data_IF_662295115217
#
_entry.id   IF_662295115217
#
_cell.length_a   1.000
_cell.length_b   1.000
_cell.length_c   1.000
_cell.angle_alpha   90.00
_cell.angle_beta   90.00
_cell.angle_gamma   90.00
#
_symmetry.space_group_name_H-M   'P 1'
#
loop_
_entity.id
_entity.type
_entity.pdbx_description
1 polymer ?
#
# COMPACT_ATOMS: atom_id res chain seq x y z
N UNK A 1 11.94 -31.66 54.68
CA UNK A 1 12.04 -30.45 54.26
C UNK A 1 12.96 -29.47 53.63
N UNK A 2 12.74 -29.33 52.73
CA UNK A 2 14.07 -28.75 51.50
C UNK A 2 13.51 -28.74 50.22
N UNK A 3 12.91 -27.36 50.04
CA UNK A 3 12.19 -26.41 49.16
C UNK A 3 12.29 -26.50 47.15
N UNK A 4 11.49 -26.42 46.77
CA UNK A 4 11.46 -26.72 45.05
C UNK A 4 11.77 -25.67 44.68
N UNK A 5 12.96 -25.91 43.62
CA UNK A 5 13.60 -25.21 42.77
C UNK A 5 12.96 -24.52 41.64
N UNK A 6 12.30 -23.73 41.82
CA UNK A 6 11.14 -23.00 40.87
C UNK A 6 11.78 -22.62 39.51
N UNK A 7 12.13 -23.07 38.42
CA UNK A 7 12.36 -22.82 37.17
C UNK A 7 11.72 -21.79 36.45
N UNK A 8 11.60 -20.60 37.13
CA UNK A 8 10.57 -19.59 36.34
C UNK A 8 11.19 -19.55 34.62
N UNK A 9 10.97 -20.11 33.63
CA UNK A 9 10.74 -20.26 32.57
C UNK A 9 9.90 -18.91 31.70
N UNK A 10 11.00 -17.35 32.09
CA UNK A 10 10.97 -16.87 31.55
C UNK A 10 9.99 -16.98 30.06
N UNK A 11 8.91 -16.56 29.75
CA UNK A 11 8.53 -16.70 28.21
C UNK A 11 9.35 -16.20 27.31
N UNK A 12 9.36 -16.52 26.30
CA UNK A 12 10.53 -15.88 25.31
C UNK A 12 9.63 -15.30 24.39
N UNK A 13 9.33 -13.96 24.61
CA UNK A 13 8.76 -13.51 23.69
C UNK A 13 9.30 -13.29 22.28
N UNK A 14 8.77 -14.12 21.66
CA UNK A 14 9.62 -14.36 20.01
C UNK A 14 9.62 -12.82 19.73
N UNK A 15 10.20 -11.81 19.25
CA UNK A 15 10.19 -10.61 18.11
C UNK A 15 10.17 -11.52 16.93
N UNK A 16 8.55 -11.53 16.67
CA UNK A 16 8.20 -12.14 15.06
C UNK A 16 8.73 -10.55 14.08
N UNK A 17 9.37 -10.86 13.35
CA UNK A 17 10.06 -9.69 12.56
C UNK A 17 9.20 -9.75 11.03
N UNK A 18 8.63 -8.42 10.97
CA UNK A 18 7.56 -8.23 9.34
C UNK A 18 8.25 -9.28 8.29
N UNK A 19 7.21 -9.80 7.60
CA UNK A 19 8.29 -10.54 6.27
C UNK A 19 7.26 -9.91 5.12
N UNK A 20 7.65 -10.18 4.34
CA UNK A 20 6.89 -9.70 2.70
C UNK A 20 5.30 -9.87 2.76
N UNK A 21 5.23 -10.48 3.12
CA UNK A 21 3.40 -11.13 3.21
C UNK A 21 3.00 -10.21 3.62
N UNK A 22 3.52 -10.18 5.31
CA UNK A 22 3.10 -8.73 6.05
C UNK A 22 2.89 -7.53 5.98
N UNK A 23 4.03 -7.15 4.72
CA UNK A 23 3.92 -5.92 4.31
C UNK A 23 2.84 -5.76 3.25
N UNK A 24 2.94 -6.60 2.46
CA UNK A 24 1.92 -6.69 1.39
C UNK A 24 0.55 -6.44 1.26
N UNK A 25 0.33 -7.19 2.90
CA UNK A 25 -1.07 -7.18 3.61
C UNK A 25 -1.64 -5.94 3.85
N UNK A 26 -0.47 -5.01 4.90
CA UNK A 26 -0.61 -3.70 5.13
C UNK A 26 -0.53 -2.44 3.94
N UNK A 27 -0.12 -3.16 2.84
CA UNK A 27 -0.44 -1.76 1.35
C UNK A 27 -1.54 -2.37 0.96
N UNK A 28 -2.15 -3.47 0.84
CA UNK A 28 -3.77 -3.66 0.56
C UNK A 28 -4.71 -3.49 1.57
N UNK A 29 -4.13 -3.20 2.63
CA UNK A 29 -5.13 -2.56 3.82
C UNK A 29 -5.03 -0.95 3.36
N UNK A 30 -4.04 -0.39 3.20
CA UNK A 30 -4.47 0.84 3.01
C UNK A 30 -4.89 1.17 1.22
N UNK A 31 -4.44 0.24 0.23
CA UNK A 31 -5.56 0.64 -0.97
C UNK A 31 -7.02 0.39 -0.57
N UNK A 32 -7.64 -0.58 0.52
CA UNK A 32 -8.92 -0.63 0.57
C UNK A 32 -9.32 0.22 1.49
N UNK A 33 -8.95 1.30 1.93
CA UNK A 33 -9.32 2.68 2.31
C UNK A 33 -10.52 3.63 1.25
N UNK A 34 -9.40 3.63 0.14
CA UNK A 34 -9.66 4.48 -0.90
C UNK A 34 -11.11 3.48 -1.48
N UNK A 35 -11.16 2.67 -1.42
CA UNK A 35 -11.74 1.56 -2.42
C UNK A 35 -13.27 1.40 -1.99
N UNK A 36 -13.60 1.41 -0.05
CA UNK A 36 -14.63 1.45 0.37
C UNK A 36 -15.59 2.74 0.32
N UNK A 37 -14.88 3.87 0.48
CA UNK A 37 -15.75 5.09 -0.23
C UNK A 37 -16.05 5.63 -1.24
N UNK A 38 -15.90 4.39 -2.49
CA UNK A 38 -16.24 4.78 -3.55
C UNK A 38 -17.29 3.72 -3.66
N UNK A 39 -17.65 2.88 -3.25
CA UNK A 39 -18.75 1.74 -3.55
C UNK A 39 -20.03 2.61 -2.91
N UNK A 40 -20.09 2.87 -1.65
CA UNK A 40 -21.25 3.15 -0.93
C UNK A 40 -22.08 4.17 -1.56
N UNK A 41 -21.89 5.45 -2.45
CA UNK A 41 -22.63 6.26 -3.37
C UNK A 41 -23.66 5.28 -3.70
N UNK A 42 -23.74 4.44 -4.16
CA UNK A 42 -25.38 3.78 -4.90
C UNK A 42 -26.40 3.37 -3.84
N UNK A 43 -26.61 3.76 -2.76
CA UNK A 43 -27.64 3.06 -1.69
C UNK A 43 -28.41 4.42 -1.66
N UNK A 44 -29.05 4.85 -2.13
CA UNK A 44 -29.93 5.41 -2.59
C UNK A 44 -31.79 5.14 -1.84
N UNK A 45 -31.62 5.90 -0.52
CA UNK A 45 -33.22 5.64 0.04
C UNK A 45 -33.33 7.54 1.14
N UNK A 46 -34.23 8.12 0.02
CA UNK A 46 -33.98 9.34 0.35
C UNK A 46 -34.35 9.40 2.17
N UNK A 47 -33.47 11.23 2.29
CA UNK A 47 -34.18 11.84 4.04
C UNK A 47 -33.12 12.79 3.99
N UNK A 48 -34.04 13.92 3.65
CA UNK A 48 -33.53 15.09 4.66
C UNK A 48 -32.11 15.64 5.22
N UNK A 49 -31.70 16.66 4.23
CA UNK A 49 -31.14 17.47 5.24
C UNK A 49 -30.05 17.66 6.27
N UNK A 50 -29.27 17.96 6.01
CA UNK A 50 -27.97 18.88 7.01
C UNK A 50 -27.16 18.26 7.35
N UNK A 51 -25.92 18.46 6.86
CA UNK A 51 -24.32 18.65 7.36
C UNK A 51 -23.82 17.72 6.54
N UNK A 52 -23.58 17.43 5.39
CA UNK A 52 -22.59 16.93 4.36
C UNK A 52 -21.11 17.45 4.03
N UNK A 53 -20.67 18.57 4.51
CA UNK A 53 -19.34 19.03 4.17
C UNK A 53 -18.03 17.92 5.46
N UNK A 54 -18.60 17.01 6.33
CA UNK A 54 -17.82 16.66 7.29
C UNK A 54 -16.98 15.17 6.50
N UNK A 55 -18.03 14.56 6.13
CA UNK A 55 -17.97 13.20 5.98
C UNK A 55 -16.70 12.98 4.96
N UNK A 56 -16.70 14.10 3.93
CA UNK A 56 -15.84 14.43 2.54
C UNK A 56 -14.34 14.84 3.07
N UNK A 57 -14.35 15.47 4.23
CA UNK A 57 -13.23 15.73 4.89
C UNK A 57 -12.17 14.84 5.47
N UNK A 58 -13.14 14.14 6.36
CA UNK A 58 -12.68 12.86 7.07
C UNK A 58 -11.49 11.76 6.08
N UNK A 59 -12.32 11.77 4.95
CA UNK A 59 -12.52 10.85 4.29
C UNK A 59 -10.73 11.00 3.65
N UNK A 60 -10.57 12.10 3.39
CA UNK A 60 -9.30 12.76 2.18
C UNK A 60 -8.42 12.63 3.23
N UNK A 61 -8.99 12.86 4.68
CA UNK A 61 -7.71 13.01 5.84
C UNK A 61 -7.29 11.50 5.92
N UNK A 62 -8.23 9.99 6.09
CA UNK A 62 -8.02 8.55 5.91
C UNK A 62 -7.08 8.21 4.95
N UNK A 63 -7.25 8.91 3.58
CA UNK A 63 -6.69 8.65 2.22
C UNK A 63 -5.07 8.89 2.32
N UNK A 64 -5.12 10.38 2.80
CA UNK A 64 -3.69 11.22 3.08
C UNK A 64 -3.15 10.29 4.69
N UNK A 65 -3.81 9.68 5.07
CA UNK A 65 -2.98 8.88 6.18
C UNK A 65 -2.65 7.55 5.90
N UNK A 66 -3.45 6.76 5.16
CA UNK A 66 -3.35 5.73 4.85
C UNK A 66 -1.96 5.75 3.53
N UNK A 67 -2.06 7.04 2.95
CA UNK A 67 -0.70 7.03 1.47
C UNK A 67 0.27 7.32 2.73
N UNK A 68 0.25 7.82 3.52
CA UNK A 68 1.41 7.95 4.08
C UNK A 68 2.25 6.26 4.92
N UNK A 69 1.10 5.24 5.26
CA UNK A 69 1.47 4.41 5.97
C UNK A 69 1.90 3.52 4.89
N UNK A 70 1.59 3.66 3.47
CA UNK A 70 1.98 2.94 2.50
C UNK A 70 3.30 3.15 2.24
N UNK A 71 2.96 4.42 2.07
CA UNK A 71 4.92 5.04 1.52
C UNK A 71 6.00 4.59 2.33
N UNK A 72 5.44 4.25 3.44
CA UNK A 72 6.72 3.88 5.12
C UNK A 72 6.66 2.78 5.08
N UNK A 73 5.85 1.94 5.08
CA UNK A 73 6.07 0.30 4.65
C UNK A 73 6.68 0.18 3.13
N UNK A 74 6.37 0.58 2.10
CA UNK A 74 7.14 0.41 1.43
C UNK A 74 8.87 0.89 1.14
N UNK A 75 9.10 1.72 1.76
CA UNK A 75 10.24 2.04 2.12
C UNK A 75 10.87 1.38 2.88
N UNK A 76 10.48 0.94 4.29
CA UNK A 76 11.11 0.12 5.49
C UNK A 76 11.33 -0.88 4.50
N UNK A 77 10.39 -1.73 3.65
CA UNK A 77 10.85 -2.97 2.82
C UNK A 77 12.14 -2.95 2.18
N UNK A 78 11.87 -1.71 1.29
CA UNK A 78 13.02 -1.59 0.25
C UNK A 78 14.37 -1.38 1.39
N UNK A 79 14.45 -0.64 2.38
CA UNK A 79 15.47 -0.36 2.87
C UNK A 79 16.01 -1.52 3.67
N UNK A 80 15.23 -2.43 3.92
CA UNK A 80 15.49 -3.86 4.49
C UNK A 80 16.20 -4.63 3.82
N UNK A 81 15.83 -4.44 2.49
CA UNK A 81 16.21 -5.22 1.52
C UNK A 81 18.09 -4.79 1.36
N UNK A 82 18.19 -3.58 1.33
CA UNK A 82 19.78 -3.11 0.91
C UNK A 82 21.38 -3.68 2.24
N UNK A 83 20.17 -3.39 3.69
CA UNK A 83 21.39 -4.47 4.38
C UNK A 83 21.58 -5.90 4.17
N UNK A 84 21.67 -6.39 3.37
CA UNK A 84 21.54 -8.20 3.28
C UNK A 84 20.60 -8.65 3.77
N UNK A 85 19.35 -8.52 4.13
CA UNK A 85 18.52 -9.20 4.75
C UNK A 85 17.50 -9.49 3.65
N UNK A 86 16.91 -10.44 4.30
CA UNK A 86 16.06 -11.66 3.47
C UNK A 86 14.70 -10.89 2.29
N UNK A 87 14.50 -9.54 3.54
CA UNK A 87 13.35 -9.13 2.98
C UNK A 87 13.75 -8.07 1.11
N UNK A 88 12.87 -8.55 0.50
CA UNK A 88 12.58 -8.04 -0.92
C UNK A 88 11.51 -8.07 -1.46
N UNK A 89 11.05 -6.73 -1.61
CA UNK A 89 9.99 -6.53 -2.83
C UNK A 89 9.90 -7.80 -3.92
N UNK A 90 8.68 -7.80 -4.01
CA UNK A 90 8.37 -9.02 -5.09
C UNK A 90 7.44 -8.01 -6.16
N UNK A 91 7.16 -9.13 -7.32
CA UNK A 91 6.09 -8.82 -8.23
C UNK A 91 4.58 -7.85 -7.72
N UNK A 92 3.76 -8.92 -6.37
CA UNK A 92 3.19 -8.84 -5.85
C UNK A 92 3.13 -7.06 -4.93
N UNK A 93 4.15 -6.75 -4.36
CA UNK A 93 4.52 -5.77 -3.52
C UNK A 93 4.50 -4.48 -4.27
N UNK A 94 4.82 -4.77 -5.87
CA UNK A 94 4.98 -3.51 -6.50
C UNK A 94 3.68 -3.20 -7.31
N UNK A 95 2.93 -4.05 -7.32
CA UNK A 95 1.53 -4.21 -8.18
C UNK A 95 0.63 -3.93 -7.00
N UNK A 96 0.84 -4.01 -5.78
CA UNK A 96 -0.16 -3.33 -4.59
C UNK A 96 0.61 -2.31 -4.52
N UNK A 97 1.18 -1.84 -4.23
CA UNK A 97 1.71 -0.15 -4.33
C UNK A 97 1.50 0.64 -4.76
N UNK A 98 1.84 0.21 -6.88
CA UNK A 98 1.23 0.63 -7.90
C UNK A 98 -0.27 1.23 -7.39
N UNK A 99 -0.72 0.49 -7.31
CA UNK A 99 -2.40 0.21 -7.03
C UNK A 99 -3.00 1.34 -5.55
N UNK A 100 -1.98 1.28 -5.00
CA UNK A 100 -2.19 2.19 -3.79
C UNK A 100 -2.22 3.59 -3.96
N UNK A 101 -1.04 3.90 -4.18
CA UNK A 101 -0.88 5.29 -4.97
C UNK A 101 -1.69 5.47 -6.10
N UNK A 102 -2.26 4.68 -6.87
CA UNK A 102 -3.42 5.46 -7.83
C UNK A 102 -4.68 5.56 -6.93
N UNK A 103 -5.28 4.65 -6.22
CA UNK A 103 -6.73 4.89 -5.19
C UNK A 103 -6.02 6.10 -4.61
N UNK A 104 -5.21 5.66 -3.54
CA UNK A 104 -5.24 6.98 -2.37
C UNK A 104 -4.92 8.69 -2.93
N UNK A 105 -4.11 8.44 -4.26
CA UNK A 105 -3.89 9.57 -4.69
C UNK A 105 -4.77 10.10 -5.84
N UNK A 106 -5.35 11.13 -5.87
CA UNK A 106 -6.42 11.41 -7.06
C UNK A 106 -6.06 11.88 -8.06
N UNK A 107 -6.24 11.10 -9.64
CA UNK A 107 -5.59 11.79 -10.89
C UNK A 107 -5.03 13.36 -10.94
N UNK A 108 -5.55 14.14 -10.23
CA UNK A 108 -4.84 15.75 -10.29
C UNK A 108 -3.73 15.67 -9.25
N UNK A 109 -3.95 14.56 -8.23
CA UNK A 109 -2.25 14.75 -7.44
C UNK A 109 -0.92 14.40 -7.84
N UNK A 110 -0.38 15.83 -8.41
CA UNK A 110 1.26 16.31 -8.81
C UNK A 110 2.07 15.01 -8.49
N UNK A 111 2.01 14.40 -7.90
CA UNK A 111 2.93 13.32 -6.61
C UNK A 111 2.57 11.97 -7.25
N UNK A 112 1.52 11.66 -8.03
CA UNK A 112 1.08 10.58 -8.36
C UNK A 112 2.00 9.73 -9.71
N UNK A 113 2.14 10.51 -10.73
CA UNK A 113 2.57 10.19 -11.65
C UNK A 113 3.80 9.83 -11.46
N UNK A 114 4.61 10.84 -11.12
CA UNK A 114 6.48 10.52 -10.28
C UNK A 114 6.53 9.21 -9.66
N UNK A 115 5.72 9.03 -8.80
CA UNK A 115 5.56 8.27 -7.71
C UNK A 115 5.37 6.90 -8.70
N UNK A 116 4.45 6.80 -9.59
CA UNK A 116 3.98 5.34 -10.47
C UNK A 116 5.26 4.94 -11.45
N UNK A 117 5.84 6.22 -12.02
CA UNK A 117 6.96 6.04 -13.18
C UNK A 117 8.28 5.29 -12.03
N UNK A 118 8.31 6.44 -10.89
CA UNK A 118 9.52 5.74 -10.12
C UNK A 118 9.61 4.29 -9.43
N UNK A 119 7.81 3.71 -9.38
CA UNK A 119 8.11 2.45 -8.68
C UNK A 119 8.19 1.55 -9.67
N UNK A 120 7.53 1.83 -10.63
CA UNK A 120 7.53 0.90 -12.06
C UNK A 120 9.00 0.89 -12.33
N UNK A 121 10.02 1.96 -12.33
CA UNK A 121 11.65 1.47 -12.93
C UNK A 121 11.89 1.03 -11.96
N UNK A 122 11.95 1.08 -10.82
CA UNK A 122 12.17 0.02 -9.70
C UNK A 122 12.02 -1.23 -10.08
N UNK A 123 10.74 -1.67 -10.39
CA UNK A 123 9.94 -2.78 -10.55
C UNK A 123 10.96 -3.63 -12.12
N UNK A 124 11.06 -2.13 -12.94
CA UNK A 124 11.91 -2.90 -14.09
C UNK A 124 13.61 -3.03 -13.65
N UNK A 125 14.51 -2.34 -12.75
CA UNK A 125 15.65 -2.49 -12.31
C UNK A 125 15.62 -3.78 -11.89
N UNK A 126 14.78 -4.11 -10.82
CA UNK A 126 14.56 -5.52 -10.21
C UNK A 126 14.07 -6.89 -10.71
N UNK A 127 14.11 -6.80 -11.93
CA UNK A 127 13.42 -7.80 -12.90
C UNK A 127 11.97 -8.47 -12.24
N UNK A 128 11.15 -7.79 -11.48
CA UNK A 128 10.11 -8.04 -11.23
C UNK A 128 8.85 -7.82 -11.99
N UNK A 129 9.16 -7.12 -12.82
CA UNK A 129 7.93 -6.70 -14.18
C UNK A 129 7.00 -8.03 -15.01
N UNK A 130 6.34 -8.27 -14.35
CA UNK A 130 5.23 -9.42 -14.71
C UNK A 130 3.89 -8.90 -15.34
N UNK A 131 2.94 -9.95 -16.14
CA UNK A 131 2.13 -9.57 -16.67
C UNK A 131 0.48 -8.45 -15.45
N UNK A 132 0.98 -9.14 -14.21
CA UNK A 132 -0.12 -9.06 -13.34
C UNK A 132 0.62 -7.17 -13.03
N UNK A 133 1.48 -7.17 -12.60
CA UNK A 133 2.17 -5.70 -12.82
C UNK A 133 1.78 -4.51 -13.84
N UNK A 134 2.10 -5.13 -15.15
CA UNK A 134 1.81 -4.47 -16.47
C UNK A 134 0.32 -4.25 -16.31
N UNK A 135 -0.89 -4.92 -15.98
CA UNK A 135 -2.46 -4.75 -16.15
C UNK A 135 -2.68 -3.70 -14.95
N UNK A 136 -1.91 -3.33 -13.95
CA UNK A 136 -1.76 -2.62 -12.88
C UNK A 136 -1.63 -1.35 -13.14
N UNK A 137 -0.38 -1.49 -14.01
CA UNK A 137 -0.35 0.06 -14.12
C UNK A 137 -0.73 0.74 -15.42
N UNK A 138 -1.20 -0.14 -15.81
CA UNK A 138 -1.66 0.39 -17.19
C UNK A 138 -3.30 0.83 -16.03
N UNK A 139 -4.11 0.64 -15.73
CA UNK A 139 -5.07 0.70 -14.75
C UNK A 139 -5.17 2.05 -13.98
N UNK A 140 -3.47 1.98 -13.25
CA UNK A 140 -3.00 3.08 -12.67
C UNK A 140 -3.22 4.66 -13.39
N UNK A 141 -2.88 4.45 -14.59
CA UNK A 141 -2.69 5.50 -15.36
C UNK A 141 -3.32 6.21 -16.28
N UNK A 142 -3.81 7.79 -16.26
CA UNK A 142 -4.69 8.43 -16.86
C UNK A 142 -5.04 8.29 -18.36
N UNK A 143 -3.79 8.27 -18.78
CA UNK A 143 -3.81 7.87 -20.74
C UNK A 143 -3.31 6.34 -21.47
N UNK A 144 -3.31 6.10 -22.41
CA UNK A 144 -2.82 4.98 -23.01
C UNK A 144 -1.58 5.26 -23.07
N UNK A 145 -1.26 6.74 -23.53
CA UNK A 145 0.39 7.27 -23.70
C UNK A 145 0.96 7.23 -23.00
N UNK A 146 0.91 7.69 -21.46
CA UNK A 146 1.84 7.56 -20.86
C UNK A 146 2.06 6.11 -20.18
N UNK A 147 1.17 5.59 -20.58
CA UNK A 147 1.61 3.97 -20.25
C UNK A 147 2.74 3.66 -21.23
N UNK A 148 2.64 3.75 -22.37
CA UNK A 148 3.56 3.28 -23.56
C UNK A 148 5.23 4.10 -23.20
N UNK A 149 5.00 5.50 -22.96
CA UNK A 149 6.16 5.64 -22.82
C UNK A 149 6.78 5.43 -21.09
N UNK A 150 6.17 4.53 -20.66
CA UNK A 150 6.63 4.14 -19.38
C UNK A 150 6.96 3.04 -19.63
N UNK A 151 6.44 1.87 -20.72
CA UNK A 151 7.17 0.54 -20.74
C UNK A 151 8.09 0.14 -22.50
N UNK A 152 8.46 1.74 -22.62
CA UNK A 152 9.45 1.28 -24.13
C UNK A 152 10.59 0.68 -23.61
#
# INVERSE_FOLDING_TARGET
GGTPSSSSSRGATTIVRPDTISYNALLNACASVAAVGRNSRDSSCGGGGGGDDDDSKGRAEAEEEAFGIAMDAYRELRDATSGGGALRPNHVTYGTFLRSVALLLPPTDDRRAPLLREVFGKCCDEGMVCDSVLRTLRSCLSSGEEYWELVR
#
